data_IF_407027096933
#
_entry.id   IF_407027096933
#
_cell.length_a   1.000
_cell.length_b   1.000
_cell.length_c   1.000
_cell.angle_alpha   90.00
_cell.angle_beta   90.00
_cell.angle_gamma   90.00
#
_symmetry.space_group_name_H-M   'P 1'
#
loop_
_entity.id
_entity.type
_entity.pdbx_description
1 polymer ?
#
# COMPACT_ATOMS: atom_id res chain seq x y z
N UNK A 1 -15.25 16.40 -2.49
CA UNK A 1 -14.41 15.59 -3.44
C UNK A 1 -13.25 14.78 -2.86
N UNK A 2 -13.01 13.54 -2.85
CA UNK A 2 -14.35 12.25 -3.14
C UNK A 2 -13.66 11.58 -1.76
N UNK A 3 -14.53 11.17 -1.01
CA UNK A 3 -14.21 9.99 -0.25
C UNK A 3 -13.78 9.17 -0.91
N UNK A 4 -12.64 8.31 -0.71
CA UNK A 4 -12.25 7.37 -0.99
C UNK A 4 -13.13 6.17 -0.79
N UNK A 5 -14.23 5.93 -1.34
CA UNK A 5 -15.10 4.73 -0.85
C UNK A 5 -13.68 3.63 -0.48
N UNK A 6 -14.26 3.04 1.24
CA UNK A 6 -13.21 2.10 1.52
C UNK A 6 -13.68 1.09 1.00
N UNK A 7 -14.58 0.68 0.04
CA UNK A 7 -14.76 -0.10 -0.88
C UNK A 7 -14.21 -0.28 -2.22
N UNK A 8 -13.69 1.05 -2.72
CA UNK A 8 -12.90 1.23 -3.76
C UNK A 8 -11.69 0.55 -3.53
N UNK A 9 -10.67 0.97 -2.78
CA UNK A 9 -9.73 0.46 -1.82
C UNK A 9 -9.33 -1.05 -1.41
N UNK A 10 -10.86 -1.87 -0.49
CA UNK A 10 -10.67 -3.02 -0.42
C UNK A 10 -10.71 -3.45 -1.94
N UNK A 11 -11.68 -3.30 -3.24
CA UNK A 11 -12.10 -4.05 -4.39
C UNK A 11 -10.31 -3.76 -4.97
N UNK A 12 -9.67 -2.91 -4.95
CA UNK A 12 -8.66 -2.87 -5.68
C UNK A 12 -7.68 -3.77 -4.81
N UNK A 13 -7.57 -4.04 -3.62
CA UNK A 13 -6.61 -5.13 -2.88
C UNK A 13 -6.97 -6.35 -3.29
N UNK A 14 -8.29 -6.54 -3.26
CA UNK A 14 -8.90 -7.70 -3.57
C UNK A 14 -8.48 -8.28 -5.13
N UNK A 15 -8.29 -7.38 -5.82
CA UNK A 15 -7.98 -7.53 -7.33
C UNK A 15 -6.66 -8.27 -7.88
N UNK A 16 -5.91 -7.20 -6.78
CA UNK A 16 -4.59 -7.11 -7.10
C UNK A 16 -3.61 -8.84 -5.97
N UNK A 17 -5.18 -8.87 -4.92
CA UNK A 17 -5.03 -10.71 -4.23
C UNK A 17 -4.93 -11.53 -5.08
N UNK A 18 -6.03 -11.61 -6.21
CA UNK A 18 -6.24 -12.36 -7.55
C UNK A 18 -5.17 -12.25 -8.39
N UNK A 19 -5.14 -11.27 -8.64
CA UNK A 19 -3.52 -11.41 -9.87
C UNK A 19 -2.69 -12.81 -9.44
N UNK A 20 -2.24 -13.20 -10.87
CA UNK A 20 -1.19 -13.71 -10.79
C UNK A 20 -0.12 -13.32 -11.24
N UNK A 21 -0.03 -11.81 -11.30
CA UNK A 21 1.35 -11.33 -11.67
C UNK A 21 1.92 -10.68 -10.54
N UNK A 22 1.57 -10.87 -9.46
CA UNK A 22 2.28 -10.22 -7.82
C UNK A 22 3.05 -11.37 -7.52
N UNK A 23 3.97 -11.19 -7.26
CA UNK A 23 5.38 -11.59 -6.19
C UNK A 23 4.37 -12.23 -4.51
N UNK A 24 4.16 -13.75 -4.10
CA UNK A 24 4.26 -13.98 -3.19
C UNK A 24 4.16 -13.04 -2.00
N UNK A 25 5.02 -12.77 -1.55
CA UNK A 25 5.85 -11.31 -0.37
C UNK A 25 4.75 -10.41 -0.69
N UNK A 26 4.05 -10.11 -1.69
CA UNK A 26 3.25 -8.46 -2.15
C UNK A 26 2.09 -9.24 -1.78
N UNK A 27 1.20 -10.44 -2.05
CA UNK A 27 0.12 -11.23 -2.09
C UNK A 27 0.15 -10.98 -0.71
N UNK A 28 1.26 -11.59 0.18
CA UNK A 28 1.03 -11.88 1.76
C UNK A 28 0.64 -10.32 2.56
N UNK A 29 1.31 -9.48 2.34
CA UNK A 29 1.17 -8.08 2.65
C UNK A 29 -0.14 -8.10 2.47
N UNK A 30 -1.13 -7.63 0.93
CA UNK A 30 -2.30 -7.53 0.80
C UNK A 30 -3.33 -8.48 1.52
N UNK A 31 -3.11 -9.33 1.73
CA UNK A 31 -3.67 -10.89 3.22
C UNK A 31 -3.76 -10.19 4.42
N UNK A 32 -2.80 -9.59 4.59
CA UNK A 32 -2.56 -8.86 6.12
C UNK A 32 -3.75 -7.51 6.35
N UNK A 33 -3.44 -7.08 5.13
CA UNK A 33 -4.40 -5.97 5.58
C UNK A 33 -6.12 -6.56 5.26
N UNK A 34 -6.47 -7.08 4.28
CA UNK A 34 -7.46 -7.52 4.02
C UNK A 34 -7.78 -8.46 5.49
N UNK A 35 -7.12 -9.19 6.23
CA UNK A 35 -7.67 -10.10 7.33
C UNK A 35 -7.34 -8.91 8.41
N UNK A 36 -6.71 -7.57 8.56
CA UNK A 36 -7.22 -6.80 9.15
C UNK A 36 -8.60 -6.09 9.37
N UNK A 37 -8.80 -5.63 7.61
CA UNK A 37 -9.96 -4.65 7.98
C UNK A 37 -11.00 -5.89 7.82
N UNK A 38 -11.49 -6.76 8.02
CA UNK A 38 -11.91 -8.19 7.87
C UNK A 38 -12.36 -8.10 9.50
N UNK A 39 -11.24 -8.08 10.15
CA UNK A 39 -11.26 -8.07 11.94
C UNK A 39 -12.16 -7.00 12.80
N UNK A 40 -12.64 -6.13 11.64
CA UNK A 40 -12.89 -4.66 12.47
C UNK A 40 -12.07 -3.73 12.85
N UNK A 41 -10.73 -4.25 12.34
CA UNK A 41 -9.55 -3.27 12.96
C UNK A 41 -9.87 -1.90 12.17
N UNK A 42 -9.16 -0.94 12.86
CA UNK A 42 -9.35 0.52 12.32
C UNK A 42 -8.78 0.66 10.52
N UNK A 43 -9.85 0.86 9.74
CA UNK A 43 -9.43 1.23 8.17
C UNK A 43 -7.84 2.39 8.69
N UNK A 44 -8.38 3.21 8.51
CA UNK A 44 -6.87 4.19 8.32
C UNK A 44 -5.93 3.93 9.21
N UNK A 45 -5.98 3.28 10.01
CA UNK A 45 -4.28 2.23 10.97
C UNK A 45 -4.26 1.16 9.78
N UNK A 46 -5.05 0.46 9.40
CA UNK A 46 -4.67 -0.76 8.30
C UNK A 46 -4.22 -0.05 7.14
N UNK A 47 -4.62 1.19 6.20
CA UNK A 47 -3.95 1.76 5.35
C UNK A 47 -2.44 2.57 5.21
N UNK A 48 -2.45 2.57 6.43
CA UNK A 48 -0.75 3.20 7.25
C UNK A 48 -0.36 2.05 6.98
N UNK A 49 -0.66 0.81 7.92
CA UNK A 49 -0.05 -0.23 8.18
C UNK A 49 0.55 -0.83 6.83
N UNK A 50 -0.57 -0.79 5.83
CA UNK A 50 -0.37 -1.73 4.60
C UNK A 50 0.77 -0.31 3.25
N UNK A 51 0.78 0.78 3.66
CA UNK A 51 1.41 1.43 2.97
C UNK A 51 2.93 0.93 3.50
N UNK A 52 3.24 1.23 4.78
CA UNK A 52 4.34 0.78 5.44
C UNK A 52 4.65 -0.83 4.84
N UNK A 53 4.21 -1.53 4.91
CA UNK A 53 4.46 -3.09 4.62
C UNK A 53 5.30 -3.15 2.81
N UNK A 54 4.06 -2.09 2.14
CA UNK A 54 4.67 -2.46 1.00
C UNK A 54 5.73 -1.48 1.06
N UNK A 55 6.18 -0.17 1.21
CA UNK A 55 7.78 0.18 1.52
C UNK A 55 8.61 -0.03 1.65
N UNK A 56 8.40 -1.26 2.86
CA UNK A 56 9.70 -2.32 2.96
C UNK A 56 9.92 -3.74 2.09
N UNK A 57 8.42 -3.50 1.16
CA UNK A 57 8.82 -4.75 0.05
C UNK A 57 10.09 -3.54 -0.99
N UNK A 58 9.58 -2.91 -1.34
CA UNK A 58 10.17 -2.03 -1.76
C UNK A 58 11.43 -1.74 -1.87
N UNK A 59 11.98 -1.25 -0.68
CA UNK A 59 12.99 -1.53 -0.24
C UNK A 59 13.95 -2.89 -0.08
N UNK A 60 13.14 -4.07 0.07
CA UNK A 60 14.02 -4.99 -0.08
C UNK A 60 14.11 -5.42 -1.53
N UNK A 61 13.03 -5.06 -2.33
CA UNK A 61 13.27 -5.40 -3.80
C UNK A 61 14.64 -4.58 -4.50
N UNK A 62 14.63 -3.35 -4.27
CA UNK A 62 15.81 -1.89 -4.23
C UNK A 62 17.21 -2.86 -3.85
N UNK A 63 17.28 -3.95 -2.90
CA UNK A 63 18.65 -4.12 -2.26
C UNK A 63 19.08 -5.63 -2.78
N UNK A 64 18.06 -5.94 -3.26
CA UNK A 64 17.77 -7.16 -4.39
C UNK A 64 18.21 -7.23 -5.71
N UNK A 65 17.84 -5.90 -5.87
CA UNK A 65 17.79 -5.21 -7.74
C UNK A 65 16.83 -5.70 -7.96
N UNK A 66 15.73 -6.54 -8.23
CA UNK A 66 13.98 -6.48 -8.11
C UNK A 66 13.08 -5.22 -8.23
N UNK A 67 12.12 -5.74 -9.06
CA UNK A 67 11.53 -4.51 -9.36
C UNK A 67 10.18 -5.21 -8.47
N UNK A 68 9.53 -4.56 -7.85
CA UNK A 68 7.81 -4.29 -7.50
C UNK A 68 6.79 -4.39 -8.58
N UNK A 69 6.14 -5.66 -8.30
CA UNK A 69 5.04 -6.29 -9.66
C UNK A 69 4.37 -4.53 -10.10
N UNK A 70 4.22 -4.43 -11.43
CA UNK A 70 3.32 -3.17 -11.93
C UNK A 70 2.62 -2.64 -11.18
N UNK A 71 1.19 -3.50 -10.88
CA UNK A 71 -0.24 -3.73 -10.30
C UNK A 71 0.11 -2.93 -8.85
N UNK A 72 1.08 -3.67 -8.26
CA UNK A 72 1.41 -3.20 -6.69
C UNK A 72 1.83 -2.07 -6.45
N UNK A 73 2.81 -1.48 -7.59
CA UNK A 73 3.31 -0.21 -7.42
C UNK A 73 2.35 1.08 -8.14
N UNK A 74 1.91 0.83 -8.93
CA UNK A 74 0.38 1.51 -9.14
C UNK A 74 -0.13 1.56 -8.03
N UNK A 75 -0.83 0.58 -7.55
CA UNK A 75 -2.02 0.64 -6.30
C UNK A 75 -0.68 1.69 -5.37
N UNK A 76 0.43 1.15 -5.17
CA UNK A 76 1.18 1.76 -4.09
C UNK A 76 1.05 3.57 -4.09
N UNK A 77 1.17 3.40 -5.53
CA UNK A 77 1.13 5.14 -5.76
C UNK A 77 -0.42 5.74 -5.78
N UNK A 78 -1.04 4.89 -5.89
CA UNK A 78 -2.69 5.00 -5.24
C UNK A 78 -2.50 5.30 -3.86
N UNK A 79 -2.39 4.80 -2.97
CA UNK A 79 -2.33 4.40 -1.97
C UNK A 79 -1.38 5.83 -0.83
N UNK A 80 -0.41 5.82 -1.77
CA UNK A 80 0.47 7.23 -1.05
C UNK A 80 -0.03 8.39 -1.01
N UNK A 81 -0.73 8.29 -2.39
CA UNK A 81 -0.67 10.00 -2.84
C UNK A 81 -2.02 10.05 -1.70
N UNK A 82 -3.01 9.11 -1.18
CA UNK A 82 -3.81 9.62 -0.71
C UNK A 82 -3.86 9.72 0.60
N UNK A 83 -2.47 8.57 1.34
CA UNK A 83 -2.50 9.26 2.96
C UNK A 83 -1.54 9.89 3.44
N UNK A 84 -0.92 10.91 2.28
CA UNK A 84 -0.12 12.07 2.33
C UNK A 84 -1.48 13.07 2.66
N UNK A 85 -2.81 13.48 1.77
CA UNK A 85 -4.01 14.44 2.00
C UNK A 85 -4.31 14.22 3.16
N UNK A 86 -5.01 13.17 3.95
CA UNK A 86 -6.29 13.33 4.94
C UNK A 86 -5.90 13.45 6.06
N UNK A 87 -4.44 14.04 6.54
CA UNK A 87 -3.78 13.88 7.84
C UNK A 87 -2.15 13.79 8.26
N UNK A 88 -1.59 13.11 7.86
CA UNK A 88 -0.25 13.16 8.58
C UNK A 88 0.34 11.86 8.07
N UNK A 89 1.10 11.98 6.97
CA UNK A 89 2.14 11.44 6.38
C UNK A 89 3.35 12.89 7.14
N UNK A 90 2.87 13.71 7.74
CA UNK A 90 3.23 15.25 8.27
C UNK A 90 3.82 15.44 9.06
N UNK A 91 4.16 14.39 10.18
CA UNK A 91 5.20 14.51 11.10
C UNK A 91 6.40 13.90 11.33
N UNK A 92 6.20 13.22 10.02
CA UNK A 92 7.76 12.48 10.82
C UNK A 92 8.33 12.03 9.01
N UNK A 93 7.63 11.57 7.99
CA UNK A 93 8.35 11.04 6.91
C UNK A 93 8.22 12.06 5.47
N UNK A 94 7.37 12.70 5.50
CA UNK A 94 7.54 14.05 4.50
C UNK A 94 8.68 14.92 4.50
N UNK A 95 9.48 14.66 5.36
CA UNK A 95 10.81 15.00 5.44
C UNK A 95 12.13 14.19 5.03
N UNK A 96 11.21 12.81 4.39
CA UNK A 96 12.02 12.40 3.37
C UNK A 96 11.98 12.27 1.73
N UNK A 97 12.12 13.15 1.46
CA UNK A 97 11.77 12.93 -0.41
C UNK A 97 12.77 12.18 -0.76
N UNK A 98 12.30 11.38 -1.23
CA UNK A 98 12.75 10.58 -2.27
C UNK A 98 11.85 10.21 -3.35
N UNK A 99 12.43 11.40 -4.10
CA UNK A 99 11.20 11.86 -5.14
C UNK A 99 12.61 10.95 -6.28
N UNK A 100 11.63 9.94 -6.87
CA UNK A 100 12.39 9.19 -7.58
C UNK A 100 11.88 10.06 -9.18
N UNK A 101 12.94 10.22 -9.76
CA UNK A 101 12.94 10.72 -11.38
C UNK A 101 12.85 9.50 -12.30
#
# INVERSE_FOLDING_TARGET
MGKLVKEDLLNDVYNLVLSVDIKEEERQVLLKFKNAVENGKDFDKAVVSLASDLRQIGIANIAKKEKMSSSVNDFYKKISSHGLFEGNFARGLAATGVIFH
#
